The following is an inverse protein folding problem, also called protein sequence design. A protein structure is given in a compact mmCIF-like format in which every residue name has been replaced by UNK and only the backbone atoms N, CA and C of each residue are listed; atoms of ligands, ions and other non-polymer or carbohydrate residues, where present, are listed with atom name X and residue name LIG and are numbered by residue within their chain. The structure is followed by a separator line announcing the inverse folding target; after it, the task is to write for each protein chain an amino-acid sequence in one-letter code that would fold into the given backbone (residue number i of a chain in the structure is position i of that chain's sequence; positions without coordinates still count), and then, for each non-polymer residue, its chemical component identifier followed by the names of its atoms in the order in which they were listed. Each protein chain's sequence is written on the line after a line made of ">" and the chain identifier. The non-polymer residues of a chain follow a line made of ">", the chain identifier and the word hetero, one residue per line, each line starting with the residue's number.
data_IF_366041821440
#
_entry.id   IF_366041821440
#
_cell.length_a   1.000
_cell.length_b   1.000
_cell.length_c   1.000
_cell.angle_alpha   90.00
_cell.angle_beta   90.00
_cell.angle_gamma   90.00
#
_symmetry.space_group_name_H-M   'P 1'
#
loop_
_entity.id
_entity.type
_entity.pdbx_description
1 polymer ?
#
# COMPACT_ATOMS: atom_id res chain seq x y z
N UNK A 1 12.26 -0.26 18.32
CA UNK A 1 12.44 -1.44 18.08
C UNK A 1 11.96 -2.52 18.86
N UNK A 2 11.01 -3.55 18.83
CA UNK A 2 10.63 -4.91 19.66
C UNK A 2 11.60 -5.67 19.81
N UNK A 3 12.46 -5.75 20.92
CA UNK A 3 13.83 -6.79 20.90
C UNK A 3 12.88 -8.29 21.84
N UNK A 4 11.42 -8.29 22.03
CA UNK A 4 11.09 -8.87 22.76
C UNK A 4 10.38 -10.11 22.36
N UNK A 5 9.80 -10.27 21.29
CA UNK A 5 9.01 -10.95 20.21
C UNK A 5 9.66 -11.94 19.62
N UNK A 6 11.50 -11.69 19.24
CA UNK A 6 11.90 -12.95 18.67
C UNK A 6 12.39 -14.04 19.72
N UNK A 7 13.03 -14.06 20.26
CA UNK A 7 12.84 -14.79 21.58
C UNK A 7 12.19 -16.10 21.83
N UNK A 8 10.56 -15.70 21.70
CA UNK A 8 9.60 -16.53 22.21
C UNK A 8 9.70 -17.19 21.28
N UNK A 9 9.45 -16.88 20.14
CA UNK A 9 9.28 -18.14 18.94
C UNK A 9 10.48 -18.68 18.52
N UNK A 10 11.91 -18.37 18.58
CA UNK A 10 13.23 -19.14 18.34
C UNK A 10 13.43 -20.38 19.51
N UNK A 11 12.57 -20.10 21.06
CA UNK A 11 12.83 -20.81 22.43
C UNK A 11 11.75 -21.99 22.02
N UNK A 12 10.72 -21.87 21.21
CA UNK A 12 9.62 -22.63 20.64
C UNK A 12 9.68 -23.88 19.61
N UNK A 13 10.10 -22.79 19.02
CA UNK A 13 11.04 -24.16 17.88
C UNK A 13 11.71 -24.90 18.12
N UNK A 14 12.83 -24.35 19.60
CA UNK A 14 13.75 -25.32 19.73
C UNK A 14 13.34 -25.73 21.13
N UNK A 15 12.49 -25.99 21.91
CA UNK A 15 11.53 -26.36 22.68
C UNK A 15 10.58 -28.00 21.95
N UNK A 16 10.67 -27.84 20.43
CA UNK A 16 9.69 -28.70 18.96
C UNK A 16 10.86 -29.95 18.63
N UNK A 17 12.43 -29.61 19.53
CA UNK A 17 13.67 -30.59 18.76
C UNK A 17 14.32 -29.53 17.82
N UNK A 18 13.47 -28.39 16.97
CA UNK A 18 14.28 -27.91 16.03
C UNK A 18 15.57 -26.95 16.18
N UNK A 19 16.95 -27.70 15.62
CA UNK A 19 18.12 -26.96 15.83
C UNK A 19 18.26 -25.91 14.92
N UNK A 20 17.89 -25.11 15.19
CA UNK A 20 17.45 -23.28 14.09
C UNK A 20 18.95 -22.26 14.96
N UNK A 21 19.32 -22.06 14.42
CA UNK A 21 19.83 -20.30 14.45
C UNK A 21 18.86 -19.27 14.66
N UNK A 22 19.39 -18.22 14.70
CA UNK A 22 18.51 -16.86 14.86
C UNK A 22 18.03 -16.37 13.93
N UNK A 23 19.06 -16.69 12.67
CA UNK A 23 19.01 -16.14 11.42
C UNK A 23 17.48 -16.78 10.66
N UNK A 24 17.62 -18.55 10.78
CA UNK A 24 16.51 -19.03 10.37
C UNK A 24 15.42 -18.97 11.10
N UNK A 25 15.19 -19.19 12.60
CA UNK A 25 14.36 -18.70 12.50
C UNK A 25 13.56 -17.06 12.49
N UNK A 26 14.29 -16.18 12.26
CA UNK A 26 13.80 -15.07 11.57
C UNK A 26 13.34 -15.12 10.19
N UNK A 27 13.83 -16.13 9.68
CA UNK A 27 13.16 -16.48 8.14
C UNK A 27 12.07 -17.20 8.21
N UNK A 28 12.17 -18.19 9.16
CA UNK A 28 10.90 -19.23 9.34
C UNK A 28 9.56 -18.12 9.83
N UNK A 29 9.92 -17.11 10.73
CA UNK A 29 8.96 -15.86 11.27
C UNK A 29 8.13 -15.54 9.84
N UNK A 30 9.63 -15.06 9.16
CA UNK A 30 8.69 -14.04 8.14
C UNK A 30 8.01 -14.95 6.62
N UNK A 31 8.33 -16.25 6.56
CA UNK A 31 7.49 -17.00 5.78
C UNK A 31 6.54 -16.90 6.30
N UNK A 32 6.00 -17.82 8.04
CA UNK A 32 4.62 -17.67 8.26
C UNK A 32 3.66 -16.65 8.44
N UNK A 33 4.87 -15.50 8.76
CA UNK A 33 3.59 -13.98 8.40
C UNK A 33 2.94 -13.87 7.08
N UNK A 34 4.39 -14.22 6.28
CA UNK A 34 3.73 -14.05 4.56
C UNK A 34 2.74 -15.43 4.23
N UNK A 35 2.81 -16.19 4.63
CA UNK A 35 1.87 -17.13 4.05
C UNK A 35 0.47 -17.09 5.08
N UNK A 36 0.43 -16.43 5.58
CA UNK A 36 -0.61 -16.50 6.95
C UNK A 36 -1.30 -14.67 6.61
N UNK A 37 -0.64 -13.76 6.45
CA UNK A 37 -1.07 -12.65 4.86
C UNK A 37 -1.69 -13.10 3.80
N UNK A 38 -1.03 -13.44 2.80
CA UNK A 38 -1.69 -14.31 1.77
C UNK A 38 -3.02 -15.15 2.23
N UNK A 39 -2.95 -15.94 3.19
CA UNK A 39 -4.16 -16.76 3.60
C UNK A 39 -5.61 -15.94 4.34
N UNK A 40 -5.05 -15.17 4.84
CA UNK A 40 -5.99 -13.60 5.33
C UNK A 40 -6.43 -12.97 4.24
N UNK A 41 -5.44 -12.62 3.48
CA UNK A 41 -5.73 -11.65 2.25
C UNK A 41 -6.49 -12.00 0.97
N UNK A 42 -6.11 -14.16 0.33
CA UNK A 42 -7.26 -14.61 -0.40
C UNK A 42 -8.21 -14.53 -0.58
N UNK A 43 -8.89 -14.83 0.87
CA UNK A 43 -10.49 -14.76 1.02
C UNK A 43 -11.14 -13.29 0.83
N UNK A 44 -10.53 -12.26 1.23
CA UNK A 44 -10.88 -10.87 0.32
C UNK A 44 -11.50 -11.18 -1.07
N UNK A 45 -10.60 -12.04 -2.19
CA UNK A 45 -10.32 -12.18 -3.66
C UNK A 45 -12.41 -12.63 -4.38
N UNK A 46 -12.79 -12.77 -3.13
CA UNK A 46 -13.78 -13.11 -3.81
C UNK A 46 -15.22 -12.22 -4.47
N UNK A 47 -15.97 -13.02 -5.41
CA UNK A 47 -16.87 -12.14 -6.75
C UNK A 47 -17.74 -11.07 -5.59
N UNK A 48 -17.56 -11.78 -4.37
CA UNK A 48 -18.90 -10.44 -3.33
C UNK A 48 -18.10 -9.70 -2.74
N UNK A 49 -16.78 -9.52 -2.93
CA UNK A 49 -16.09 -8.26 -2.64
C UNK A 49 -15.18 -7.31 -3.12
N UNK A 50 -15.87 -7.37 -4.67
CA UNK A 50 -15.39 -6.52 -5.86
C UNK A 50 -15.43 -5.52 -5.77
N UNK A 51 -16.94 -4.63 -5.18
CA UNK A 51 -16.75 -3.43 -4.59
C UNK A 51 -15.75 -3.26 -3.97
N UNK A 52 -14.97 -3.22 -3.04
CA UNK A 52 -14.50 -2.94 -2.09
C UNK A 52 -12.77 -3.28 -2.80
N UNK A 53 -12.81 -4.44 -3.87
CA UNK A 53 -11.42 -3.81 -4.57
C UNK A 53 -11.27 -2.72 -5.75
N UNK A 54 -12.89 -2.64 -6.07
CA UNK A 54 -12.90 -0.67 -6.84
C UNK A 54 -12.75 -0.25 -6.36
N UNK A 55 -13.49 -0.11 -4.85
CA UNK A 55 -12.63 1.61 -3.89
C UNK A 55 -11.23 1.09 -3.71
N UNK A 56 -10.09 0.10 -3.13
CA UNK A 56 -9.02 0.10 -2.88
C UNK A 56 -8.30 0.41 -4.28
N UNK A 57 -8.54 -0.13 -5.33
CA UNK A 57 -7.68 0.59 -6.35
C UNK A 57 -8.17 1.96 -7.16
N UNK A 58 -9.57 2.34 -6.58
CA UNK A 58 -9.63 3.76 -6.67
C UNK A 58 -8.85 4.69 -5.89
N UNK A 59 -8.75 4.60 -4.46
CA UNK A 59 -8.25 5.23 -3.62
C UNK A 59 -6.79 4.96 -3.64
N UNK A 60 -5.91 3.97 -4.01
CA UNK A 60 -4.49 3.97 -4.87
C UNK A 60 -4.66 5.39 -6.00
N UNK A 61 -5.53 5.08 -6.97
CA UNK A 61 -5.38 5.75 -8.15
C UNK A 61 -6.26 7.48 -7.52
N UNK A 62 -6.60 7.50 -6.68
CA UNK A 62 -6.31 9.21 -6.13
C UNK A 62 -5.10 9.81 -5.68
N UNK A 63 -4.51 8.81 -4.45
CA UNK A 63 -3.27 8.89 -3.71
C UNK A 63 -2.01 9.00 -4.61
N UNK A 64 -2.33 8.61 -5.73
CA UNK A 64 -1.44 8.29 -6.66
C UNK A 64 -1.28 10.02 -7.47
N UNK A 65 -2.84 9.79 -8.02
CA UNK A 65 -2.92 11.08 -8.38
C UNK A 65 -2.65 13.01 -8.06
N UNK A 66 -2.75 12.37 -6.49
CA UNK A 66 -2.20 13.89 -6.06
C UNK A 66 -0.70 13.93 -5.81
N UNK A 67 -0.04 12.64 -5.40
CA UNK A 67 1.28 12.85 -6.09
C UNK A 67 1.71 12.81 -6.95
N UNK A 68 0.93 12.40 -8.09
CA UNK A 68 1.33 13.06 -9.77
C UNK A 68 1.06 14.67 -10.10
N UNK A 69 0.45 15.35 -9.24
CA UNK A 69 0.40 16.92 -9.30
C UNK A 69 1.54 17.98 -8.88
N UNK A 70 2.28 16.64 -7.89
CA UNK A 70 3.50 17.08 -7.41
C UNK A 70 5.36 17.29 -8.21
N UNK A 71 4.54 16.45 -9.06
CA UNK A 71 5.65 16.73 -10.05
C UNK A 71 5.93 17.32 -11.57
N UNK A 72 7.57 17.53 -10.97
CA UNK A 72 7.25 18.49 -12.61
C UNK A 72 7.66 17.55 -13.25
N UNK A 73 7.30 17.38 -14.68
CA UNK A 73 7.79 16.35 -15.81
C UNK A 73 8.81 17.30 -16.79
N UNK A 74 9.19 18.62 -16.57
CA UNK A 74 9.65 19.33 -17.37
C UNK A 74 10.80 18.21 -17.91
N UNK A 75 11.45 17.78 -17.35
CA UNK A 75 12.74 16.79 -17.15
C UNK A 75 12.46 15.68 -18.23
N UNK A 76 11.41 15.15 -17.97
CA UNK A 76 10.77 13.79 -18.79
C UNK A 76 11.12 13.51 -20.01
N UNK A 77 11.45 12.48 -20.53
CA UNK A 77 12.16 12.17 -21.84
C UNK A 77 10.05 12.18 -22.77
N UNK A 78 10.24 12.64 -24.22
CA UNK A 78 8.81 13.06 -24.34
C UNK A 78 8.03 11.84 -24.37
N UNK A 79 7.94 10.88 -24.56
CA UNK A 79 7.44 9.62 -24.69
C UNK A 79 7.01 9.24 -22.85
N UNK A 80 7.74 9.07 -21.78
CA UNK A 80 7.76 9.29 -20.68
C UNK A 80 6.82 9.94 -20.60
N UNK A 81 6.93 11.41 -20.80
CA UNK A 81 6.00 12.20 -20.32
C UNK A 81 5.09 12.09 -20.42
N UNK A 82 4.99 11.68 -21.67
CA UNK A 82 3.17 11.55 -22.67
C UNK A 82 2.65 10.39 -21.85
N UNK A 83 3.58 9.49 -21.50
CA UNK A 83 2.63 8.27 -21.00
C UNK A 83 2.29 8.53 -19.21
N UNK A 84 3.13 9.33 -18.82
CA UNK A 84 2.94 10.17 -17.39
C UNK A 84 1.81 10.62 -17.42
N UNK A 85 1.74 11.81 -18.27
CA UNK A 85 0.30 12.53 -18.11
C UNK A 85 -0.98 11.67 -18.77
N UNK A 86 -1.15 10.93 -19.63
CA UNK A 86 -2.06 9.71 -19.79
C UNK A 86 -2.11 9.03 -18.68
N UNK A 87 -1.64 8.78 -17.66
CA UNK A 87 -1.65 8.06 -16.44
C UNK A 87 -2.32 8.96 -15.25
N UNK A 88 -1.28 9.84 -15.37
CA UNK A 88 -2.07 11.37 -14.32
C UNK A 88 -3.63 12.11 -15.19
N UNK A 89 -3.96 11.99 -16.05
CA UNK A 89 -5.49 12.16 -16.70
C UNK A 89 -6.52 10.84 -16.61
N UNK A 90 -6.31 9.62 -16.93
CA UNK A 90 -7.28 8.51 -16.48
C UNK A 90 -7.14 8.44 -14.93
N UNK A 91 -6.04 8.05 -14.50
CA UNK A 91 -6.56 7.91 -13.15
C UNK A 91 -7.58 8.93 -12.65
N UNK A 92 -7.40 10.10 -12.58
CA UNK A 92 -7.68 11.26 -12.23
C UNK A 92 -9.67 10.96 -12.36
N UNK A 93 -9.79 10.56 -13.81
CA UNK A 93 -10.89 10.82 -14.68
C UNK A 93 -11.99 9.46 -13.93
N UNK A 94 -11.30 8.28 -13.23
CA UNK A 94 -11.91 7.19 -13.37
C UNK A 94 -12.22 7.48 -11.74
N UNK A 95 -11.84 8.14 -10.69
CA UNK A 95 -11.71 8.38 -9.89
C UNK A 95 -13.12 9.60 -9.50
N UNK A 96 -12.85 10.99 -10.28
CA UNK A 96 -14.10 11.55 -10.48
C UNK A 96 -15.00 10.56 -11.08
N UNK A 97 -15.12 10.25 -11.77
CA UNK A 97 -16.36 9.37 -12.19
C UNK A 97 -17.21 8.38 -11.15
N UNK A 98 -15.99 7.33 -9.91
CA UNK A 98 -16.68 6.91 -9.15
C UNK A 98 -17.54 8.10 -8.39
N UNK A 99 -16.47 9.22 -7.60
CA UNK A 99 -17.54 9.57 -6.69
C UNK A 99 -18.46 10.91 -7.35
N UNK A 100 -18.71 10.73 -8.45
CA UNK A 100 -20.08 11.10 -9.08
C UNK A 100 -20.91 9.73 -9.33
N UNK A 101 -21.09 9.10 -9.76
CA UNK A 101 -21.82 7.57 -9.83
C UNK A 101 -22.12 7.65 -8.35
N UNK A 102 -21.36 7.12 -6.98
CA UNK A 102 -21.46 6.56 -5.53
C UNK A 102 -22.11 7.92 -4.87
N UNK A 103 -22.01 9.52 -5.36
CA UNK A 103 -22.26 10.69 -4.46
C UNK A 103 -23.63 10.65 -3.50
N UNK A 104 -24.68 9.67 -3.36
CA UNK A 104 -25.56 9.34 -2.58
C UNK A 104 -25.46 7.93 -1.99
N UNK A 105 -24.32 7.17 -2.31
CA UNK A 105 -23.95 6.02 -1.11
C UNK A 105 -22.76 6.22 -0.61
N UNK A 106 -23.32 7.12 0.82
CA UNK A 106 -22.52 7.51 1.87
C UNK A 106 -21.34 5.99 2.34
N UNK A 107 -21.80 5.47 2.61
CA UNK A 107 -21.02 4.35 3.29
C UNK A 107 -20.21 4.11 2.16
N UNK A 108 -20.25 3.77 1.07
CA UNK A 108 -19.42 3.35 -0.22
C UNK A 108 -17.82 4.71 -0.03
N UNK A 109 -18.73 6.00 -0.26
CA UNK A 109 -17.49 7.14 -0.07
C UNK A 109 -16.76 7.20 0.90
N UNK A 110 -17.16 7.29 1.77
CA UNK A 110 -16.41 6.75 3.17
C UNK A 110 -15.46 6.38 3.63
N UNK A 111 -16.05 4.66 3.03
CA UNK A 111 -14.50 4.28 3.06
C UNK A 111 -13.80 4.11 2.25
N UNK A 112 -14.12 4.46 0.71
CA UNK A 112 -12.99 5.02 -0.11
C UNK A 112 -12.16 6.09 0.36
N UNK A 113 -12.91 7.47 0.88
CA UNK A 113 -11.62 8.57 1.68
C UNK A 113 -11.54 7.94 2.72
N UNK A 114 -11.48 6.96 3.28
CA UNK A 114 -10.84 6.50 4.67
C UNK A 114 -9.46 5.85 3.99
N UNK A 115 -9.75 4.93 2.70
CA UNK A 115 -8.77 3.95 2.66
C UNK A 115 -7.42 4.91 1.27
N UNK A 116 -7.95 6.01 0.81
CA UNK A 116 -7.27 7.48 0.01
C UNK A 116 -6.61 8.26 1.12
N UNK A 117 -7.00 8.49 2.51
CA UNK A 117 -6.10 9.21 3.40
C UNK A 117 -5.28 8.43 3.93
N UNK A 118 -5.18 7.23 4.24
CA UNK A 118 -4.37 6.05 4.66
C UNK A 118 -3.06 6.26 4.06
N UNK A 119 -3.83 5.68 2.68
CA UNK A 119 -2.62 5.59 1.28
C UNK A 119 -1.88 6.99 1.08
N UNK A 120 -2.53 8.39 1.39
CA UNK A 120 -1.93 9.36 1.24
C UNK A 120 -0.76 9.88 2.34
N UNK A 121 -1.26 9.32 3.54
CA UNK A 121 -0.70 9.38 4.56
C UNK A 121 0.67 8.45 4.32
N UNK A 122 0.88 7.25 4.19
CA UNK A 122 1.87 6.60 3.80
C UNK A 122 2.53 6.82 2.58
N UNK A 123 2.22 7.73 2.06
CA UNK A 123 3.15 8.19 1.11
C UNK A 123 3.64 9.85 1.60
N UNK A 124 2.68 10.55 2.45
CA UNK A 124 3.70 11.66 3.29
C UNK A 124 4.89 11.36 3.61
N UNK A 125 4.45 9.98 4.70
CA UNK A 125 5.96 9.18 5.63
C UNK A 125 6.93 9.69 4.27
N UNK A 126 6.93 8.49 3.21
CA UNK A 126 7.71 8.59 2.21
C UNK A 126 8.17 10.12 1.80
N UNK A 127 7.95 11.05 1.66
CA UNK A 127 7.85 11.78 1.32
C UNK A 127 9.17 12.88 2.16
N UNK A 128 8.77 12.11 3.96
CA UNK A 128 9.40 12.66 4.42
C UNK A 128 11.16 12.30 5.29
N UNK A 129 11.14 11.11 4.41
CA UNK A 129 11.95 10.44 4.59
C UNK A 129 12.74 11.03 3.74
N UNK A 130 12.33 10.97 2.68
CA UNK A 130 13.44 11.80 0.99
C UNK A 130 13.80 12.79 1.56
N UNK A 131 13.09 13.99 1.96
CA UNK A 131 13.51 15.05 2.44
C UNK A 131 14.01 15.23 3.48
N UNK A 132 14.45 14.50 4.25
CA UNK A 132 14.99 14.71 5.46
C UNK A 132 17.20 13.97 5.44
N UNK A 133 16.49 13.16 4.17
CA UNK A 133 18.32 12.56 3.19
C UNK A 133 18.45 13.88 2.65
N UNK A 134 17.67 14.41 2.17
CA UNK A 134 18.01 15.51 1.23
C UNK A 134 17.97 17.17 1.82
N UNK A 135 18.12 17.00 3.36
CA UNK A 135 18.10 18.45 4.10
C UNK A 135 19.68 18.04 4.87
N UNK A 136 20.70 17.03 4.76
CA UNK A 136 21.72 16.65 5.01
C UNK A 136 22.86 16.61 4.03
N UNK A 137 22.51 17.31 2.56
CA UNK A 137 23.46 17.64 1.79
C UNK A 137 23.10 19.51 1.54
#
# INVERSE_FOLDING_TARGET
>A
MNKSNNNKFITELRARGLQVTHQEAQNLMNIAIAEHDKAVVMPVLKREKIAHYAILALSYADSLNELMYGIDDTKFSREFKLAFRRLKHFSGEAVKQFKKTMKDDKVLIEAFESYSNDLSEMIYQHLDVINEKYTEQ
#
